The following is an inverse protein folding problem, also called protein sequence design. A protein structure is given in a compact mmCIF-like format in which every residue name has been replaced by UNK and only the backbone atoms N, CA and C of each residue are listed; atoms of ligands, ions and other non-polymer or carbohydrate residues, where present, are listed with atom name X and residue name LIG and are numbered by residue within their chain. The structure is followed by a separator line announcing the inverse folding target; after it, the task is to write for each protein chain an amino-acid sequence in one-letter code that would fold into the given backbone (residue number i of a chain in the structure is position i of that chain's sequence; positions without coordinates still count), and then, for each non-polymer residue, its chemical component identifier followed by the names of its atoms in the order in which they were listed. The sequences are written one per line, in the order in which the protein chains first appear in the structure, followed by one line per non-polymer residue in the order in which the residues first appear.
data_IF_570183647194
#
_entry.id   IF_570183647194
#
_cell.length_a   1.000
_cell.length_b   1.000
_cell.length_c   1.000
_cell.angle_alpha   90.00
_cell.angle_beta   90.00
_cell.angle_gamma   90.00
#
_symmetry.space_group_name_H-M   'P 1'
#
loop_
_entity.id
_entity.type
_entity.pdbx_description
1 polymer ?
#
# COMPACT_ATOMS: atom_id res chain seq x y z
N UNK A 1 -33.74 -9.66 -42.33
CA UNK A 1 -32.46 -10.05 -41.05
C UNK A 1 -31.70 -9.16 -40.53
N UNK A 2 -32.24 -8.96 -39.12
CA UNK A 2 -31.44 -8.01 -38.10
C UNK A 2 -30.37 -8.33 -37.62
N UNK A 3 -29.24 -8.44 -37.76
CA UNK A 3 -27.81 -8.81 -36.98
C UNK A 3 -27.80 -7.64 -35.77
N UNK A 4 -27.97 -8.56 -34.08
CA UNK A 4 -27.81 -8.77 -33.54
C UNK A 4 -26.33 -8.27 -32.76
N UNK A 5 -25.69 -7.12 -32.85
CA UNK A 5 -24.08 -6.83 -31.97
C UNK A 5 -24.62 -7.18 -30.69
N UNK A 6 -24.19 -8.42 -30.33
CA UNK A 6 -24.01 -8.36 -28.57
C UNK A 6 -22.65 -6.95 -28.45
N UNK A 7 -22.80 -6.52 -27.02
CA UNK A 7 -21.33 -6.20 -26.68
C UNK A 7 -20.49 -7.00 -25.62
N UNK A 8 -19.13 -6.81 -26.56
CA UNK A 8 -17.98 -7.84 -26.03
C UNK A 8 -18.22 -7.25 -24.63
N UNK A 9 -18.44 -7.21 -23.57
CA UNK A 9 -17.89 -6.74 -22.12
C UNK A 9 -16.41 -7.24 -21.86
N UNK A 10 -15.77 -6.42 -22.46
CA UNK A 10 -14.17 -6.68 -22.08
C UNK A 10 -13.76 -6.72 -20.42
N UNK A 11 -13.88 -8.15 -20.28
CA UNK A 11 -13.19 -8.16 -18.55
C UNK A 11 -12.30 -7.39 -18.45
N UNK A 12 -11.93 -6.10 -17.82
CA UNK A 12 -11.05 -5.73 -16.75
C UNK A 12 -9.96 -6.62 -16.06
N UNK A 13 -9.29 -7.25 -16.56
CA UNK A 13 -8.46 -8.32 -15.90
C UNK A 13 -7.33 -7.12 -15.15
N UNK A 14 -7.27 -7.82 -14.00
CA UNK A 14 -6.27 -7.00 -13.22
C UNK A 14 -4.58 -6.92 -13.73
N UNK A 15 -4.02 -6.33 -14.13
CA UNK A 15 -2.51 -6.26 -14.55
C UNK A 15 -1.95 -6.44 -13.59
N UNK A 16 -0.98 -7.77 -12.96
CA UNK A 16 -0.14 -7.91 -12.35
C UNK A 16 0.86 -7.60 -12.67
N UNK A 17 1.39 -6.47 -11.71
CA UNK A 17 2.91 -5.81 -12.41
C UNK A 17 4.02 -6.99 -11.71
N UNK A 18 3.84 -7.06 -10.55
CA UNK A 18 5.00 -7.85 -9.61
C UNK A 18 4.30 -8.83 -8.85
N UNK A 19 4.32 -10.17 -8.52
CA UNK A 19 4.04 -10.66 -7.41
C UNK A 19 4.46 -10.53 -5.97
N UNK A 20 3.68 -10.37 -4.82
CA UNK A 20 4.14 -10.52 -3.66
C UNK A 20 5.43 -11.16 -3.54
N UNK A 21 5.71 -12.37 -3.30
CA UNK A 21 6.98 -12.99 -3.16
C UNK A 21 7.84 -12.10 -3.65
N UNK A 22 7.96 -11.92 -5.49
CA UNK A 22 8.95 -10.96 -5.68
C UNK A 22 9.20 -9.76 -5.03
N UNK A 23 7.96 -8.71 -4.46
CA UNK A 23 8.19 -7.53 -4.20
C UNK A 23 8.83 -7.81 -2.79
N UNK A 24 8.95 -8.95 -2.16
CA UNK A 24 9.64 -9.43 -0.73
C UNK A 24 10.68 -9.61 -0.88
N UNK A 25 11.33 -10.17 -1.84
CA UNK A 25 12.47 -10.79 -2.26
C UNK A 25 13.19 -9.63 -2.02
N UNK A 26 12.85 -8.71 -3.49
CA UNK A 26 13.05 -7.55 -3.72
C UNK A 26 13.67 -6.39 -2.53
N UNK A 27 12.48 -6.51 -1.06
CA UNK A 27 12.19 -5.48 -0.64
C UNK A 27 13.67 -6.25 1.02
N UNK A 28 13.45 -7.69 1.18
CA UNK A 28 14.00 -8.49 1.89
C UNK A 28 15.07 -9.05 1.23
N UNK A 29 15.70 -9.37 0.95
CA UNK A 29 16.87 -10.21 -0.14
C UNK A 29 17.43 -11.05 0.64
N UNK A 30 18.05 -10.52 2.13
CA UNK A 30 18.62 -12.01 2.90
C UNK A 30 17.61 -11.89 4.71
N UNK A 31 16.43 -11.74 4.38
CA UNK A 31 15.83 -12.20 5.83
C UNK A 31 13.97 -13.00 4.79
N UNK A 32 13.99 -13.82 5.95
CA UNK A 32 12.47 -14.81 6.21
C UNK A 32 11.45 -13.59 6.14
N UNK A 33 10.95 -13.70 5.77
CA UNK A 33 9.19 -13.22 5.66
C UNK A 33 8.40 -14.13 6.34
N UNK A 34 7.62 -13.91 6.92
CA UNK A 34 6.33 -14.48 8.08
C UNK A 34 5.22 -13.59 7.53
N UNK A 35 4.08 -14.22 6.50
CA UNK A 35 2.96 -13.61 6.71
C UNK A 35 1.87 -13.90 8.00
N UNK A 36 1.50 -12.18 8.41
CA UNK A 36 0.67 -12.32 9.66
C UNK A 36 -0.63 -11.73 9.10
N UNK A 37 -1.97 -12.19 9.43
CA UNK A 37 -3.07 -11.46 9.36
C UNK A 37 -3.38 -10.93 10.76
N UNK A 38 -3.44 -9.27 10.47
CA UNK A 38 -4.13 -8.26 11.67
C UNK A 38 -5.79 -7.67 11.85
N UNK A 39 -6.28 -8.71 12.84
CA UNK A 39 -7.48 -8.04 13.15
C UNK A 39 -7.44 -7.36 14.08
N UNK A 40 -8.35 -5.52 12.89
CA UNK A 40 -8.78 -4.40 13.69
C UNK A 40 -9.97 -4.43 14.77
N UNK A 41 -9.53 -4.14 15.49
CA UNK A 41 -11.16 -3.79 16.42
C UNK A 41 -11.53 -2.39 15.54
N UNK A 42 -12.72 -1.95 16.33
CA UNK A 42 -13.36 -0.56 15.80
C UNK A 42 -12.63 0.48 16.31
N UNK A 43 -11.84 0.17 18.02
CA UNK A 43 -10.80 1.59 18.18
C UNK A 43 -9.96 1.63 17.63
N UNK A 44 -9.25 0.56 17.10
CA UNK A 44 -8.41 0.67 16.39
C UNK A 44 -8.43 1.24 14.89
N UNK A 45 -9.79 0.91 14.40
CA UNK A 45 -9.51 1.20 13.01
C UNK A 45 -10.09 2.52 13.02
N UNK A 46 -10.63 3.01 13.67
CA UNK A 46 -11.19 4.45 13.92
C UNK A 46 -9.55 5.89 14.24
N UNK A 47 -8.63 4.67 15.34
CA UNK A 47 -7.17 5.79 15.31
C UNK A 47 -6.41 5.54 14.28
N UNK A 48 -6.82 4.61 13.60
CA UNK A 48 -5.53 4.39 12.25
C UNK A 48 -6.33 5.43 11.16
N UNK A 49 -7.68 5.65 11.13
CA UNK A 49 -8.37 6.65 10.33
C UNK A 49 -8.31 8.01 10.79
N UNK A 50 -7.86 8.39 12.01
CA UNK A 50 -7.92 9.69 12.78
C UNK A 50 -6.47 9.99 12.40
N UNK A 51 -5.28 9.37 12.28
CA UNK A 51 -3.86 9.30 12.36
C UNK A 51 -3.48 9.42 11.52
N UNK A 52 -3.92 9.01 10.08
CA UNK A 52 -3.65 8.81 8.48
C UNK A 52 -4.49 9.77 7.85
N UNK A 53 -5.57 10.50 8.24
CA UNK A 53 -6.48 11.07 7.67
C UNK A 53 -7.28 10.63 6.65
N UNK A 54 -7.26 8.98 6.45
CA UNK A 54 -7.55 8.25 5.21
C UNK A 54 -8.93 7.16 5.69
N UNK A 55 -9.70 6.96 5.21
CA UNK A 55 -10.78 6.17 5.36
C UNK A 55 -10.14 4.49 5.84
N UNK A 56 -10.59 3.67 6.56
CA UNK A 56 -10.24 2.67 6.79
C UNK A 56 -11.48 1.89 6.64
N UNK A 57 -11.92 1.19 5.55
CA UNK A 57 -13.35 0.05 5.67
C UNK A 57 -13.11 -1.24 5.87
N UNK A 58 -11.65 -1.57 6.34
CA UNK A 58 -11.68 -2.79 6.37
C UNK A 58 -11.12 -3.47 7.66
N UNK A 59 -11.95 -4.21 8.34
CA UNK A 59 -11.03 -4.94 9.91
C UNK A 59 -10.12 -5.84 9.49
N UNK A 60 -9.41 -6.25 8.62
CA UNK A 60 -8.76 -7.11 8.22
C UNK A 60 -7.24 -6.09 7.06
N UNK A 61 -6.19 -6.13 7.58
CA UNK A 61 -5.09 -6.18 7.07
C UNK A 61 -4.17 -7.02 7.24
N UNK A 62 -3.42 -7.19 6.14
CA UNK A 62 -2.25 -8.03 5.94
C UNK A 62 -0.98 -7.48 5.95
N UNK A 63 -0.04 -7.93 6.76
CA UNK A 63 1.64 -7.78 6.82
C UNK A 63 2.03 -8.75 6.83
N UNK A 64 3.94 -8.78 6.49
CA UNK A 64 4.55 -9.69 6.60
C UNK A 64 5.82 -9.08 7.92
N UNK A 65 6.37 -9.98 8.65
CA UNK A 65 7.84 -9.69 9.14
C UNK A 65 8.73 -10.20 8.56
N UNK A 66 10.18 -9.61 8.28
CA UNK A 66 11.18 -10.12 7.55
C UNK A 66 11.67 -10.07 9.11
N UNK A 67 12.78 -11.08 9.05
CA UNK A 67 13.54 -11.53 9.93
C UNK A 67 14.61 -11.81 9.25
N UNK A 68 15.99 -11.65 10.04
CA UNK A 68 17.60 -11.86 9.73
C UNK A 68 17.77 -13.36 10.10
N UNK A 69 18.88 -13.94 10.00
CA UNK A 69 19.01 -14.99 10.60
C UNK A 69 19.57 -14.90 12.07
N UNK A 70 20.02 -13.62 12.40
CA UNK A 70 20.01 -13.56 13.68
C UNK A 70 18.12 -13.72 14.57
N UNK A 71 17.39 -13.67 13.74
CA UNK A 71 16.22 -13.31 14.16
C UNK A 71 15.35 -12.21 14.80
N UNK A 72 16.45 -11.66 14.49
CA UNK A 72 16.20 -9.49 14.26
C UNK A 72 15.24 -9.08 13.29
N UNK A 73 14.32 -8.11 13.23
CA UNK A 73 13.22 -8.11 12.85
C UNK A 73 13.96 -6.74 11.75
N UNK A 74 13.97 -7.34 10.40
CA UNK A 74 14.73 -6.18 9.26
C UNK A 74 13.59 -5.26 9.15
N UNK A 75 12.23 -5.20 9.31
CA UNK A 75 11.11 -4.59 8.55
C UNK A 75 9.60 -5.43 8.54
N UNK A 76 8.91 -4.82 7.99
CA UNK A 76 7.80 -5.38 7.89
C UNK A 76 7.20 -4.86 6.29
N UNK A 77 6.59 -5.43 6.09
CA UNK A 77 5.64 -4.95 4.35
C UNK A 77 4.26 -5.33 4.48
N UNK A 78 3.42 -4.46 4.23
CA UNK A 78 1.96 -4.39 4.32
C UNK A 78 1.48 -4.40 3.11
N UNK A 79 0.40 -4.81 2.24
CA UNK A 79 -0.63 -5.10 1.41
C UNK A 79 -2.10 -3.94 2.04
N UNK A 80 -1.85 -2.86 0.99
CA UNK A 80 -2.91 -2.23 1.10
C UNK A 80 -3.78 -1.94 -0.13
N UNK A 81 -5.36 -2.50 0.07
CA UNK A 81 -6.41 -2.38 -1.19
C UNK A 81 -7.15 -1.60 -1.12
N UNK A 82 -7.10 -0.27 -1.99
CA UNK A 82 -7.92 0.87 -1.88
C UNK A 82 -8.56 0.91 -3.58
N UNK A 83 -9.44 1.61 -3.43
CA UNK A 83 -10.21 2.23 -4.96
C UNK A 83 -9.20 3.64 -5.41
N UNK A 84 -9.23 3.57 -6.56
CA UNK A 84 -8.26 4.69 -7.55
C UNK A 84 -9.73 5.59 -7.57
N UNK A 85 -10.29 5.04 -8.95
CA UNK A 85 -11.40 5.78 -9.38
C UNK A 85 -12.93 4.97 -9.22
N UNK A 86 -12.66 3.75 -10.06
CA UNK A 86 -13.66 2.78 -10.50
C UNK A 86 -13.20 1.48 -9.68
N UNK A 87 -11.89 1.31 -10.05
CA UNK A 87 -11.33 -0.36 -9.70
C UNK A 87 -10.29 0.12 -8.73
N UNK A 88 -9.95 -1.50 -8.58
CA UNK A 88 -8.88 -1.36 -6.98
C UNK A 88 -7.51 -1.14 -7.58
N UNK A 89 -6.39 -0.75 -6.81
CA UNK A 89 -5.04 -0.97 -6.41
C UNK A 89 -4.67 -1.90 -5.45
N UNK A 90 -3.69 -2.60 -5.73
CA UNK A 90 -3.34 -2.67 -4.24
C UNK A 90 -1.84 -2.47 -4.40
N UNK A 91 -0.85 -1.91 -3.29
CA UNK A 91 0.54 -1.62 -2.93
C UNK A 91 0.77 -2.21 -2.12
N UNK A 92 2.37 -2.16 -1.93
CA UNK A 92 3.02 -3.19 -0.87
C UNK A 92 3.48 -1.71 -0.20
N UNK A 93 3.47 -1.64 0.56
CA UNK A 93 4.37 -0.58 1.17
C UNK A 93 5.35 -0.96 2.63
N UNK A 94 6.69 -0.82 2.25
CA UNK A 94 7.58 -1.94 2.66
C UNK A 94 7.93 -0.87 4.14
N UNK A 95 8.46 -1.02 5.67
CA UNK A 95 8.93 -0.19 6.47
C UNK A 95 10.31 -1.11 6.55
N UNK A 96 10.91 0.00 7.14
CA UNK A 96 12.32 -0.54 7.82
C UNK A 96 11.80 -0.94 9.55
N UNK A 97 13.32 -1.28 10.04
CA UNK A 97 13.11 -1.65 11.54
C UNK A 97 12.26 -0.77 12.33
N UNK A 98 12.29 0.64 11.95
CA UNK A 98 12.44 2.00 12.50
C UNK A 98 10.96 2.31 11.81
N UNK A 99 10.69 1.81 11.28
CA UNK A 99 8.91 2.04 10.87
C UNK A 99 8.67 3.24 10.05
N UNK A 100 9.63 3.71 9.30
CA UNK A 100 10.08 4.30 7.97
C UNK A 100 9.69 3.74 6.56
N UNK A 101 9.31 4.23 6.17
CA UNK A 101 8.98 3.92 4.40
C UNK A 101 10.44 3.53 4.18
N UNK A 102 10.39 2.20 3.32
CA UNK A 102 11.90 2.48 2.40
C UNK A 102 11.17 2.00 0.87
N UNK A 103 9.96 1.73 0.99
CA UNK A 103 9.61 1.83 -0.25
C UNK A 103 8.73 1.42 -0.72
N UNK A 104 7.80 1.80 -1.93
CA UNK A 104 6.23 1.48 -2.33
C UNK A 104 6.29 0.70 -3.78
N UNK A 105 5.91 -0.56 -3.98
CA UNK A 105 5.45 -1.45 -5.11
C UNK A 105 3.99 -1.65 -5.40
N UNK A 106 3.68 -1.42 -6.56
CA UNK A 106 2.30 -1.96 -7.25
C UNK A 106 2.36 -2.84 -7.40
N UNK A 107 1.32 -3.79 -6.41
CA UNK A 107 1.51 -5.00 -6.87
C UNK A 107 0.09 -5.50 -8.30
N UNK A 108 -1.00 -4.78 -7.93
CA UNK A 108 -1.49 -5.30 -8.76
C UNK A 108 -2.40 -3.41 -9.18
N UNK A 109 -2.65 -3.16 -10.23
CA UNK A 109 -3.39 -2.05 -11.15
C UNK A 109 -4.72 -2.16 -11.96
N UNK A 110 -5.59 -2.32 -11.80
CA UNK A 110 -6.82 -2.40 -12.51
C UNK A 110 -7.78 -1.61 -13.17
N UNK A 111 -7.11 0.07 -12.97
CA UNK A 111 -7.37 0.88 -13.81
C UNK A 111 -6.74 1.25 -15.25
N UNK A 112 -7.06 1.50 -15.78
CA UNK A 112 -6.12 1.74 -17.33
C UNK A 112 -4.88 2.29 -16.79
N UNK A 113 -3.76 1.50 -17.33
CA UNK A 113 -2.04 2.26 -17.43
C UNK A 113 -1.77 3.75 -17.40
N UNK A 114 -2.44 4.01 -17.97
CA UNK A 114 -1.90 5.73 -18.60
C UNK A 114 -2.44 6.44 -17.09
N UNK A 115 -3.38 6.24 -16.14
CA UNK A 115 -3.39 6.46 -14.85
C UNK A 115 -2.53 6.02 -13.49
N UNK A 116 -1.70 5.56 -14.18
CA UNK A 116 -0.92 5.08 -13.09
C UNK A 116 0.57 5.53 -13.02
N UNK A 117 1.29 6.22 -11.87
CA UNK A 117 2.45 6.97 -12.23
C UNK A 117 3.36 6.03 -12.72
N UNK A 118 4.51 6.79 -13.20
CA UNK A 118 5.66 6.15 -13.46
C UNK A 118 6.36 5.32 -12.16
N UNK A 119 7.10 4.38 -12.38
CA UNK A 119 7.86 3.95 -11.51
C UNK A 119 8.89 4.55 -10.78
N UNK A 120 9.49 5.45 -10.75
CA UNK A 120 10.67 6.52 -10.14
C UNK A 120 10.00 7.14 -9.22
N UNK A 121 7.78 7.98 -9.59
CA UNK A 121 6.95 8.48 -8.82
C UNK A 121 7.02 7.31 -7.20
N UNK A 122 6.57 6.39 -6.94
CA UNK A 122 6.80 5.94 -5.77
C UNK A 122 8.19 6.02 -5.36
N UNK A 123 9.19 6.66 -5.62
CA UNK A 123 10.48 6.41 -4.73
C UNK A 123 10.10 7.72 -3.64
N UNK A 124 9.26 8.34 -3.93
CA UNK A 124 9.23 10.05 -3.49
C UNK A 124 8.80 9.26 -1.51
N UNK A 125 8.28 8.18 -1.57
CA UNK A 125 7.87 7.93 -0.01
C UNK A 125 9.35 7.09 0.79
N UNK A 126 9.81 7.35 0.09
CA UNK A 126 11.53 6.67 0.80
C UNK A 126 11.91 7.45 1.77
N UNK A 127 12.34 7.27 2.48
CA UNK A 127 12.46 8.11 4.21
C UNK A 127 11.49 8.55 4.90
N UNK A 128 10.24 8.71 4.26
CA UNK A 128 8.97 8.92 4.84
C UNK A 128 8.23 8.74 6.11
N UNK A 129 8.23 9.45 6.90
CA UNK A 129 7.04 8.79 7.99
C UNK A 129 5.89 9.84 8.22
N UNK A 130 4.79 8.83 9.25
CA UNK A 130 3.36 9.81 8.57
C UNK A 130 3.51 11.05 9.49
N UNK A 131 3.40 12.04 9.04
CA UNK A 131 3.35 13.22 9.94
C UNK A 131 2.58 14.33 8.43
N UNK A 132 2.21 15.58 8.77
CA UNK A 132 1.39 16.27 8.39
C UNK A 132 2.02 16.94 6.53
N UNK A 133 3.21 16.56 6.41
CA UNK A 133 3.64 16.67 5.05
C UNK A 133 3.81 15.94 4.14
N UNK A 134 3.59 14.50 4.77
CA UNK A 134 3.27 13.77 4.14
C UNK A 134 2.19 13.50 3.02
N UNK A 135 2.12 14.31 2.32
CA UNK A 135 1.12 14.86 1.33
C UNK A 135 0.91 15.48 0.45
N UNK A 136 0.19 15.34 -0.72
CA UNK A 136 0.37 16.14 -2.45
C UNK A 136 0.21 17.34 -1.73
N UNK A 137 1.38 17.72 -2.64
CA UNK A 137 1.84 19.20 -3.24
C UNK A 137 2.75 19.99 -2.07
N UNK A 138 2.73 18.57 -0.59
CA UNK A 138 3.78 19.12 0.18
C UNK A 138 5.18 17.89 -0.32
N UNK A 139 5.42 17.06 0.08
CA UNK A 139 6.59 16.30 0.40
C UNK A 139 6.07 15.39 -0.95
N UNK A 140 4.82 15.03 -0.86
CA UNK A 140 4.65 14.47 -2.51
C UNK A 140 4.04 15.17 -3.63
N UNK A 141 5.03 15.24 -4.68
CA UNK A 141 4.55 15.77 -6.25
C UNK A 141 3.43 15.02 -6.77
N UNK A 142 2.32 15.87 -7.39
CA UNK A 142 1.45 15.03 -8.20
C UNK A 142 1.97 14.89 -9.63
N UNK A 143 1.08 14.07 -9.87
CA UNK A 143 1.30 13.39 -11.10
C UNK A 143 0.33 13.98 -11.89
N UNK A 144 0.14 14.96 -13.29
CA UNK A 144 -0.40 15.02 -14.20
C UNK A 144 -1.17 13.81 -15.29
N UNK A 145 -2.51 13.58 -15.31
CA UNK A 145 -2.57 12.99 -15.51
C UNK A 145 -3.05 11.63 -14.75
N UNK A 146 -2.38 10.97 -13.98
CA UNK A 146 -2.68 10.29 -12.58
C UNK A 146 -2.55 10.71 -11.20
N UNK A 147 -3.66 11.95 -11.07
CA UNK A 147 -4.03 12.97 -9.77
C UNK A 147 -4.54 11.87 -8.59
N UNK A 148 -5.58 11.24 -9.34
CA UNK A 148 -6.79 10.27 -8.61
C UNK A 148 -5.31 8.66 -7.82
N UNK A 149 -5.07 8.61 -8.14
CA UNK A 149 -4.07 7.28 -8.14
C UNK A 149 -2.89 8.05 -7.37
N UNK A 150 -2.16 8.94 -7.15
CA UNK A 150 -1.51 9.56 -6.97
C UNK A 150 -1.76 9.88 -5.35
N UNK A 151 -2.89 10.57 -5.19
CA UNK A 151 -3.82 10.56 -3.75
C UNK A 151 -4.39 9.41 -3.46
N UNK A 152 -4.55 8.51 -3.65
CA UNK A 152 -5.17 6.79 -3.20
C UNK A 152 -4.03 6.14 -2.63
N UNK A 153 -3.03 6.30 -3.45
CA UNK A 153 -1.42 5.76 -3.06
C UNK A 153 -0.99 6.53 -1.73
N UNK A 154 -1.38 7.92 -1.87
CA UNK A 154 -0.57 8.42 -0.48
C UNK A 154 -1.20 8.36 0.69
N UNK A 155 -3.04 8.37 0.65
CA UNK A 155 -3.55 8.03 1.55
C UNK A 155 -3.00 6.37 2.25
N UNK A 156 -3.22 5.64 1.13
CA UNK A 156 -2.79 4.12 1.19
C UNK A 156 -1.82 4.16 2.21
N UNK A 157 -0.44 5.01 1.70
CA UNK A 157 1.07 4.81 2.66
C UNK A 157 0.48 5.47 4.10
N UNK A 158 -0.12 6.40 4.46
CA UNK A 158 -0.15 7.20 5.14
C UNK A 158 -1.35 5.84 6.58
N UNK A 159 -2.22 4.85 5.65
CA UNK A 159 -2.70 4.00 6.54
C UNK A 159 -1.94 3.39 7.09
N UNK A 160 -1.31 2.64 6.34
CA UNK A 160 0.18 1.70 6.70
C UNK A 160 0.67 2.32 7.89
N UNK A 161 1.29 3.67 7.39
CA UNK A 161 2.15 4.13 8.63
C UNK A 161 1.21 4.59 9.89
N UNK A 162 -0.09 4.28 9.47
CA UNK A 162 -0.79 4.74 11.23
C UNK A 162 -1.21 3.66 11.36
N UNK A 163 -1.40 2.36 10.95
CA UNK A 163 -1.99 0.60 11.21
C UNK A 163 -0.29 0.29 12.25
N UNK A 164 0.54 0.85 11.57
CA UNK A 164 1.97 0.16 12.01
C UNK A 164 1.95 1.01 13.28
N UNK A 165 2.04 1.83 13.47
CA UNK A 165 2.08 2.69 15.24
C UNK A 165 1.12 1.93 15.99
N UNK A 166 0.08 1.88 15.52
CA UNK A 166 -0.84 1.25 16.13
C UNK A 166 -0.55 0.18 16.57
N UNK A 167 -0.52 -0.66 15.93
CA UNK A 167 -0.05 -2.12 16.33
C UNK A 167 1.31 -2.51 16.94
N UNK A 168 2.32 -1.38 16.72
CA UNK A 168 3.40 -1.34 17.80
C UNK A 168 3.31 -0.99 19.41
N UNK A 169 2.22 -0.25 19.20
CA UNK A 169 2.09 0.49 21.01
C UNK A 169 1.79 -0.56 21.95
N UNK A 170 0.54 -1.27 21.35
CA UNK A 170 0.43 -2.46 21.89
C UNK A 170 0.97 -3.74 22.02
N UNK A 171 2.27 -3.65 21.61
CA UNK A 171 3.16 -4.92 21.61
C UNK A 171 4.16 -4.44 22.58
N UNK A 172 4.14 -3.58 23.64
CA UNK A 172 4.86 -2.75 24.62
C UNK A 172 4.24 -2.55 25.30
N UNK A 173 2.83 -2.89 25.71
CA UNK A 173 2.44 -2.98 26.90
C UNK A 173 2.51 -4.30 27.51
#
# INVERSE_FOLDING_TARGET
MACAVLPVWGAAWATVLITVDEALALAFPDAATERQTLFLSSEQRDRVAEDSGAEVSSSLATRYVARGADGAVRGWAYLDTHRVRTLPETVMVVLDADGVVRRVEVVTFREPLEYMPRKGWYEQYEGQKLDDDLALKRDIRPVTGATLTARSTTEAVRRVLALHAVVAKERSQ
#
